data_IF_596552765907
#
_entry.id   IF_596552765907
#
_cell.length_a   1.000
_cell.length_b   1.000
_cell.length_c   1.000
_cell.angle_alpha   90.00
_cell.angle_beta   90.00
_cell.angle_gamma   90.00
#
_symmetry.space_group_name_H-M   'P 1'
#
loop_
_entity.id
_entity.type
_entity.pdbx_description
1 polymer ?
#
# COMPACT_ATOMS: atom_id res chain seq x y z
N UNK A 1 -4.28 13.29 -74.47
CA UNK A 1 -3.29 11.92 -75.15
C UNK A 1 -3.33 11.48 -73.66
N UNK A 2 -3.14 10.64 -73.18
CA UNK A 2 -2.90 8.80 -73.71
C UNK A 2 -1.55 8.60 -73.06
N UNK A 3 -1.01 7.64 -72.42
CA UNK A 3 -1.51 6.78 -71.86
C UNK A 3 -0.79 6.27 -70.54
N UNK A 4 -1.47 5.42 -69.41
CA UNK A 4 -1.56 4.19 -69.70
C UNK A 4 -0.14 3.38 -69.71
N UNK A 5 0.52 2.79 -68.79
CA UNK A 5 0.98 1.24 -68.07
C UNK A 5 0.63 0.38 -66.69
N UNK A 6 -0.13 -0.42 -67.04
CA UNK A 6 -0.18 -1.08 -65.28
C UNK A 6 0.85 -2.05 -65.08
N UNK A 7 0.80 -2.54 -64.32
CA UNK A 7 1.94 -3.57 -63.37
C UNK A 7 1.17 -4.01 -62.16
N UNK A 8 0.08 -4.72 -62.17
CA UNK A 8 -0.17 -5.55 -61.32
C UNK A 8 0.10 -7.09 -61.32
N UNK A 9 -0.12 -7.94 -59.65
CA UNK A 9 0.07 -9.42 -59.64
C UNK A 9 1.98 -9.34 -59.27
N UNK A 10 1.79 -9.91 -58.07
CA UNK A 10 1.33 -11.15 -57.61
C UNK A 10 1.74 -11.34 -55.81
N UNK A 11 0.47 -11.43 -55.66
CA UNK A 11 0.11 -12.11 -54.27
C UNK A 11 0.63 -13.80 -54.09
N UNK A 12 1.81 -13.71 -53.18
CA UNK A 12 1.36 -15.12 -52.67
C UNK A 12 2.71 -15.84 -51.33
N UNK A 13 2.15 -15.37 -50.09
CA UNK A 13 3.05 -16.70 -49.63
C UNK A 13 3.49 -15.92 -48.06
N UNK A 14 3.03 -15.22 -46.38
CA UNK A 14 3.68 -15.99 -45.56
C UNK A 14 2.63 -16.18 -44.87
N UNK A 15 2.19 -17.38 -44.81
CA UNK A 15 1.67 -18.28 -43.39
C UNK A 15 2.22 -18.33 -42.44
N UNK A 16 2.26 -17.31 -41.28
CA UNK A 16 1.75 -17.82 -39.79
C UNK A 16 3.77 -18.42 -39.21
N UNK A 17 3.87 -17.26 -38.40
CA UNK A 17 4.10 -17.59 -36.99
C UNK A 17 3.17 -16.39 -36.14
N UNK A 18 2.06 -16.41 -35.58
CA UNK A 18 2.14 -15.66 -34.51
C UNK A 18 3.19 -15.87 -33.38
N UNK A 19 4.03 -15.37 -33.17
CA UNK A 19 4.88 -15.63 -32.08
C UNK A 19 4.52 -15.04 -31.03
N UNK A 20 3.94 -15.90 -30.02
CA UNK A 20 3.27 -15.73 -28.24
C UNK A 20 4.74 -15.35 -27.74
N UNK A 21 5.21 -13.96 -28.10
CA UNK A 21 6.29 -13.58 -27.30
C UNK A 21 5.55 -12.05 -26.89
N UNK A 22 4.35 -12.06 -25.79
CA UNK A 22 4.70 -11.19 -24.95
C UNK A 22 5.04 -11.94 -23.77
N UNK A 23 6.71 -11.11 -23.72
CA UNK A 23 7.35 -11.81 -22.52
C UNK A 23 6.82 -11.37 -21.30
N UNK A 24 6.91 -12.42 -20.11
CA UNK A 24 6.09 -11.87 -18.92
C UNK A 24 6.66 -10.80 -18.78
N UNK A 25 5.44 -9.41 -18.57
CA UNK A 25 6.31 -8.55 -17.51
C UNK A 25 6.70 -9.25 -16.47
N UNK A 26 7.83 -9.51 -15.85
CA UNK A 26 8.43 -9.82 -14.71
C UNK A 26 7.88 -9.73 -13.48
N UNK A 27 6.84 -10.04 -12.62
CA UNK A 27 5.93 -9.06 -11.66
C UNK A 27 7.28 -9.06 -10.48
N UNK A 28 8.13 -7.84 -10.75
CA UNK A 28 9.37 -7.50 -9.56
C UNK A 28 8.94 -6.39 -8.60
N UNK A 29 9.31 -6.55 -7.92
CA UNK A 29 9.25 -5.76 -6.89
C UNK A 29 9.96 -3.96 -7.86
N UNK A 30 9.64 -2.72 -7.78
CA UNK A 30 10.47 -2.16 -8.53
C UNK A 30 10.90 -1.58 -7.13
N UNK A 31 12.18 -0.97 -7.78
CA UNK A 31 13.92 -0.76 -7.39
C UNK A 31 13.13 0.11 -5.67
N UNK A 32 14.42 0.17 -5.08
CA UNK A 32 14.48 0.82 -3.83
C UNK A 32 14.36 2.36 -4.38
N UNK A 33 13.70 3.31 -4.41
CA UNK A 33 13.40 5.02 -4.47
C UNK A 33 14.49 4.99 -2.73
N UNK A 34 15.39 5.79 -3.64
CA UNK A 34 16.18 6.98 -2.54
C UNK A 34 15.77 7.95 -2.32
N UNK A 35 15.04 8.62 -1.79
CA UNK A 35 15.02 10.42 -1.48
C UNK A 35 15.89 10.31 -1.09
N UNK A 36 16.20 11.84 -2.33
CA UNK A 36 17.45 12.72 -1.87
C UNK A 36 16.78 14.22 -1.58
N UNK A 37 17.45 14.55 -0.17
CA UNK A 37 16.64 15.89 -0.24
C UNK A 37 17.68 16.92 -0.27
N UNK A 38 17.29 18.37 -0.04
CA UNK A 38 18.14 19.31 -0.56
C UNK A 38 18.83 19.60 0.31
N UNK A 39 20.07 20.19 0.33
CA UNK A 39 21.27 20.89 1.24
C UNK A 39 20.32 21.33 2.55
N UNK A 40 19.25 22.22 1.68
CA UNK A 40 18.63 22.99 2.79
C UNK A 40 17.60 22.69 3.79
N UNK A 41 16.81 21.43 3.14
CA UNK A 41 16.00 20.61 3.45
C UNK A 41 16.44 19.92 4.48
N UNK A 42 17.44 19.52 4.38
CA UNK A 42 18.78 18.66 5.37
C UNK A 42 18.99 19.46 6.73
N UNK A 43 19.74 21.02 6.14
CA UNK A 43 20.13 21.47 7.41
C UNK A 43 18.93 21.98 8.33
N UNK A 44 17.61 22.19 7.37
CA UNK A 44 16.51 22.60 8.53
C UNK A 44 16.14 21.19 9.27
N UNK A 45 16.15 19.81 8.62
CA UNK A 45 15.96 18.54 9.50
C UNK A 45 16.67 18.67 10.86
N UNK A 46 17.93 19.13 10.68
CA UNK A 46 19.04 19.34 11.80
C UNK A 46 18.67 20.06 12.53
N UNK A 47 18.28 21.32 12.19
CA UNK A 47 17.74 22.37 13.32
C UNK A 47 16.59 22.23 14.19
N UNK A 48 15.48 21.37 13.37
CA UNK A 48 14.48 20.85 13.77
C UNK A 48 15.02 20.14 14.83
N UNK A 49 15.48 18.94 14.86
CA UNK A 49 16.07 17.55 15.60
C UNK A 49 16.33 18.50 16.63
N UNK A 50 17.15 19.56 16.60
CA UNK A 50 17.83 20.19 17.60
C UNK A 50 16.86 20.74 18.86
N UNK A 51 17.83 21.14 20.23
CA UNK A 51 17.57 21.54 20.89
C UNK A 51 16.58 23.59 20.59
N UNK A 52 15.74 24.30 20.24
CA UNK A 52 15.20 25.53 19.77
C UNK A 52 16.39 26.34 20.75
N UNK A 53 17.37 27.14 19.37
CA UNK A 53 17.98 27.92 19.59
C UNK A 53 17.80 29.18 19.33
N UNK A 54 17.88 30.21 19.54
CA UNK A 54 17.87 31.98 19.41
C UNK A 54 18.71 32.41 17.85
N UNK A 55 20.04 31.68 17.94
CA UNK A 55 20.85 31.38 17.09
C UNK A 55 20.27 31.15 15.35
N UNK A 56 19.30 30.34 15.72
CA UNK A 56 18.59 29.49 14.18
C UNK A 56 18.04 30.32 13.65
N UNK A 57 17.13 31.64 14.39
CA UNK A 57 16.30 32.67 13.27
C UNK A 57 16.50 32.96 12.33
N UNK A 58 17.75 33.12 11.89
CA UNK A 58 18.04 33.54 10.24
C UNK A 58 18.04 32.45 9.80
N UNK A 59 18.33 31.19 9.74
CA UNK A 59 18.43 29.85 9.29
C UNK A 59 16.64 29.98 8.57
N UNK A 60 16.15 29.59 10.12
CA UNK A 60 14.23 29.05 9.73
C UNK A 60 13.60 30.60 9.45
N UNK A 61 13.90 31.77 8.99
CA UNK A 61 13.52 32.72 7.86
C UNK A 61 13.56 32.70 6.73
N UNK A 62 15.48 32.24 6.40
CA UNK A 62 15.80 32.17 5.35
C UNK A 62 15.08 30.93 4.46
N UNK A 63 14.83 29.50 5.20
CA UNK A 63 14.47 28.82 5.05
C UNK A 63 12.81 28.34 4.04
N UNK A 64 11.87 29.58 5.09
CA UNK A 64 10.72 29.43 4.55
C UNK A 64 10.69 31.02 3.44
N UNK A 65 11.44 31.86 3.46
CA UNK A 65 11.72 33.00 1.96
C UNK A 65 11.75 32.39 1.05
N UNK A 66 13.32 31.53 1.03
CA UNK A 66 14.01 31.36 -0.25
C UNK A 66 14.30 29.88 -0.92
N UNK A 67 13.45 28.84 0.08
CA UNK A 67 13.50 27.63 -0.57
C UNK A 67 12.48 27.81 -1.48
N UNK A 68 12.71 26.51 -2.52
CA UNK A 68 11.45 26.42 -3.36
C UNK A 68 11.21 24.43 -3.32
N UNK A 69 11.80 24.07 -2.35
CA UNK A 69 12.04 22.49 -2.71
C UNK A 69 10.40 22.17 -2.43
N UNK A 70 10.15 21.05 -2.93
CA UNK A 70 8.83 20.51 -3.11
C UNK A 70 8.28 20.03 -0.99
N UNK A 71 9.21 20.25 -0.34
CA UNK A 71 9.08 19.47 0.95
C UNK A 71 8.99 20.91 1.33
N UNK A 72 9.01 22.11 0.97
CA UNK A 72 8.64 23.46 1.81
C UNK A 72 7.06 23.41 2.51
N UNK A 73 5.91 22.82 1.52
CA UNK A 73 5.05 22.82 2.36
C UNK A 73 4.50 22.02 4.19
N UNK A 74 5.44 21.22 3.73
CA UNK A 74 5.93 20.45 5.42
C UNK A 74 6.55 21.08 5.91
N UNK A 75 7.75 21.04 5.46
CA UNK A 75 8.69 21.84 6.73
C UNK A 75 9.24 23.04 6.88
N UNK A 76 8.57 24.09 6.00
CA UNK A 76 8.54 25.25 6.41
C UNK A 76 6.85 25.59 7.39
N UNK A 77 5.89 24.75 7.46
CA UNK A 77 5.46 24.91 8.73
C UNK A 77 5.97 24.53 9.75
N UNK A 78 6.82 23.45 9.98
CA UNK A 78 7.95 23.29 11.02
C UNK A 78 8.79 24.46 11.37
N UNK A 79 9.30 25.12 10.70
CA UNK A 79 10.07 26.22 10.74
C UNK A 79 9.15 27.16 10.97
N UNK A 80 8.08 27.09 10.33
CA UNK A 80 7.42 28.74 11.62
C UNK A 80 6.69 28.71 12.92
N UNK A 81 6.54 27.27 13.46
CA UNK A 81 6.00 26.89 14.69
C UNK A 81 7.30 27.15 15.31
N UNK A 82 8.41 26.70 14.96
CA UNK A 82 9.70 26.88 15.78
C UNK A 82 10.19 27.88 15.84
N UNK A 83 9.80 29.03 15.21
CA UNK A 83 9.88 30.69 15.13
C UNK A 83 8.71 31.39 16.02
N UNK A 84 7.47 30.83 16.05
CA UNK A 84 6.39 31.08 16.40
C UNK A 84 6.88 30.77 18.56
N UNK A 85 6.70 29.70 18.65
CA UNK A 85 7.34 29.11 20.17
C UNK A 85 8.42 29.59 20.18
N UNK A 86 9.71 29.81 19.65
CA UNK A 86 10.78 30.60 20.45
C UNK A 86 10.77 32.75 20.54
N UNK A 87 9.30 32.67 19.39
CA UNK A 87 9.23 34.19 20.08
C UNK A 87 8.35 34.34 21.06
N UNK A 88 7.68 33.38 21.05
CA UNK A 88 6.54 33.22 22.86
C UNK A 88 7.15 33.50 23.81
N UNK A 89 8.22 32.72 23.61
CA UNK A 89 8.76 32.06 25.30
C UNK A 89 9.79 33.86 25.23
N UNK A 90 9.93 34.46 24.34
CA UNK A 90 10.23 35.61 24.29
C UNK A 90 9.37 37.13 24.68
N UNK A 91 8.17 36.91 24.84
CA UNK A 91 7.57 37.67 24.77
C UNK A 91 6.43 38.16 23.66
N UNK A 92 7.27 37.79 22.35
CA UNK A 92 6.67 38.38 21.31
C UNK A 92 5.33 37.78 20.87
N UNK A 93 4.36 38.20 21.26
CA UNK A 93 3.12 37.69 20.75
C UNK A 93 2.57 38.04 19.52
N UNK A 94 2.97 39.19 18.77
CA UNK A 94 2.65 39.62 17.45
C UNK A 94 3.78 39.04 16.23
N UNK A 95 4.91 38.64 16.96
CA UNK A 95 5.96 38.07 15.21
C UNK A 95 5.07 36.29 15.35
N UNK A 96 5.14 35.91 17.09
CA UNK A 96 4.48 34.71 16.79
C UNK A 96 2.73 34.73 16.16
N UNK A 97 2.36 35.41 16.00
CA UNK A 97 0.83 35.38 15.36
C UNK A 97 1.62 35.60 13.82
N UNK A 98 2.06 35.97 13.29
CA UNK A 98 2.20 36.83 11.82
C UNK A 98 3.22 35.05 11.78
N UNK A 99 3.72 34.77 12.37
CA UNK A 99 4.62 33.32 11.81
C UNK A 99 3.81 32.03 11.29
N UNK A 100 2.28 31.77 12.85
CA UNK A 100 1.71 31.10 12.91
C UNK A 100 0.04 31.07 12.28
N UNK A 101 0.11 31.94 11.74
CA UNK A 101 -0.97 32.68 10.94
C UNK A 101 -0.76 32.16 9.50
N UNK A 102 -0.06 32.02 9.14
CA UNK A 102 1.02 31.50 7.39
C UNK A 102 0.91 29.86 8.04
N UNK A 103 0.65 29.12 8.66
CA UNK A 103 0.80 27.58 8.84
C UNK A 103 -0.56 27.50 8.09
N UNK A 104 -0.72 26.34 6.94
CA UNK A 104 -1.57 25.96 6.63
C UNK A 104 -2.18 24.78 7.33
N UNK A 105 -3.94 25.19 7.20
CA UNK A 105 -4.67 24.78 8.52
C UNK A 105 -4.78 23.34 8.13
N UNK A 106 -5.02 22.94 7.27
CA UNK A 106 -4.61 21.30 6.25
C UNK A 106 -3.49 20.06 7.08
N UNK A 107 -2.38 20.66 7.48
CA UNK A 107 -0.89 20.62 7.44
C UNK A 107 -1.23 19.53 8.81
N UNK A 108 -0.26 18.71 8.92
CA UNK A 108 0.40 18.46 9.92
C UNK A 108 0.71 18.84 11.43
N UNK A 109 1.07 20.44 10.72
CA UNK A 109 1.55 21.71 11.96
C UNK A 109 0.17 22.01 12.34
N UNK A 110 -0.73 21.98 12.06
CA UNK A 110 -2.31 22.22 11.92
C UNK A 110 -2.87 22.59 13.66
N UNK A 111 -2.73 21.47 14.25
CA UNK A 111 -2.80 21.56 15.55
C UNK A 111 -2.09 22.24 16.59
N UNK A 112 -0.61 22.05 16.41
CA UNK A 112 0.41 22.62 17.20
C UNK A 112 0.31 24.55 16.86
N UNK A 113 -0.10 24.80 15.37
CA UNK A 113 0.12 26.26 15.43
C UNK A 113 -1.18 26.97 16.27
N UNK A 114 -2.61 26.03 16.19
CA UNK A 114 -4.07 26.66 16.55
C UNK A 114 -3.88 26.69 17.92
N UNK A 115 -2.90 25.86 18.92
CA UNK A 115 -2.81 26.19 20.48
C UNK A 115 -2.08 26.86 20.63
N UNK A 116 -0.72 27.42 19.67
CA UNK A 116 0.22 28.31 19.82
C UNK A 116 -0.63 29.55 19.43
N UNK A 117 -1.40 29.68 18.74
CA UNK A 117 -2.02 30.93 18.79
C UNK A 117 -3.06 30.87 19.53
N UNK A 118 -3.64 30.19 20.37
CA UNK A 118 -4.14 30.43 21.45
C UNK A 118 -3.74 31.03 22.66
N UNK A 119 -2.29 30.18 23.04
CA UNK A 119 -1.61 30.46 23.86
C UNK A 119 -1.34 32.11 23.69
N UNK A 120 -0.78 32.65 22.53
CA UNK A 120 -0.34 33.67 22.69
C UNK A 120 -1.78 34.96 22.67
N UNK A 121 -2.71 34.48 22.22
CA UNK A 121 -3.98 35.38 23.03
C UNK A 121 -4.19 35.36 24.18
N UNK A 122 -3.76 34.05 25.17
CA UNK A 122 -4.13 34.04 26.79
C UNK A 122 -2.72 34.99 27.13
N UNK A 123 -1.91 34.86 26.67
CA UNK A 123 -0.33 36.01 27.01
C UNK A 123 -0.63 37.50 27.09
N UNK A 124 -1.06 37.75 26.60
CA UNK A 124 -2.15 38.99 25.90
C UNK A 124 -3.16 39.56 26.84
N UNK A 125 -4.01 38.52 27.30
CA UNK A 125 -5.27 38.37 28.22
C UNK A 125 -6.57 38.32 27.40
N UNK A 126 -6.09 37.80 25.91
CA UNK A 126 -7.22 37.72 25.04
C UNK A 126 -7.75 35.94 25.30
N UNK A 127 -8.83 35.90 26.42
CA UNK A 127 -8.95 34.81 26.62
C UNK A 127 -10.39 34.13 25.91
N UNK A 128 -11.24 35.07 25.30
CA UNK A 128 -11.87 34.85 24.02
C UNK A 128 -11.69 34.05 23.06
N UNK A 129 -10.85 35.07 22.86
CA UNK A 129 -10.29 34.37 21.21
C UNK A 129 -9.58 33.15 21.25
N UNK A 130 -8.62 33.11 22.28
CA UNK A 130 -7.82 31.62 22.71
C UNK A 130 -8.91 30.69 23.09
N UNK A 131 -9.96 30.71 23.74
CA UNK A 131 -10.86 29.40 23.31
C UNK A 131 -11.36 29.24 21.99
N UNK A 132 -11.66 30.34 21.38
CA UNK A 132 -12.46 30.01 19.30
C UNK A 132 -11.37 29.20 18.99
N UNK A 133 -10.09 29.33 19.22
CA UNK A 133 -9.20 28.80 18.73
C UNK A 133 -8.96 27.15 19.43
N UNK A 134 -8.97 27.15 20.44
CA UNK A 134 -9.57 25.80 21.08
C UNK A 134 -10.68 24.88 20.81
N UNK A 135 -11.69 25.39 20.56
CA UNK A 135 -12.87 24.36 20.24
C UNK A 135 -12.77 24.44 18.72
N UNK A 136 -12.21 25.79 17.85
CA UNK A 136 -12.20 25.42 16.26
C UNK A 136 -11.25 24.39 16.18
N UNK A 137 -9.93 24.19 16.82
CA UNK A 137 -9.10 23.15 16.64
C UNK A 137 -9.84 21.47 16.93
N UNK A 138 -10.61 21.57 17.49
CA UNK A 138 -10.99 20.26 18.23
C UNK A 138 -12.11 19.93 17.56
N UNK A 139 -12.79 20.72 17.10
CA UNK A 139 -13.78 20.44 15.90
C UNK A 139 -13.53 20.04 14.61
N UNK A 140 -11.62 20.40 13.92
CA UNK A 140 -11.39 19.94 12.77
C UNK A 140 -10.17 18.92 13.24
N UNK A 141 -10.06 18.71 14.28
CA UNK A 141 -8.99 17.36 14.63
C UNK A 141 -9.53 16.54 15.49
N UNK A 142 -10.67 16.04 15.43
CA UNK A 142 -11.57 15.56 16.49
C UNK A 142 -10.84 14.68 17.15
N UNK A 143 -10.06 13.55 16.27
CA UNK A 143 -9.39 12.46 17.08
C UNK A 143 -7.66 13.06 17.41
N UNK A 144 -7.60 14.31 17.11
CA UNK A 144 -6.23 14.34 17.75
C UNK A 144 -6.04 15.02 19.17
N UNK A 145 -5.74 13.79 20.00
CA UNK A 145 -6.07 14.12 21.37
C UNK A 145 -4.95 15.48 22.04
N UNK A 146 -4.38 16.47 21.56
CA UNK A 146 -3.48 17.50 21.93
C UNK A 146 -4.93 18.90 21.41
N UNK A 147 -5.62 18.41 19.94
CA UNK A 147 -6.37 19.25 19.77
C UNK A 147 -8.15 19.60 20.91
N UNK A 148 -8.27 18.26 21.69
CA UNK A 148 -9.01 18.08 22.65
C UNK A 148 -8.74 18.71 23.87
N UNK A 149 -7.50 18.25 23.96
CA UNK A 149 -6.61 19.06 25.52
C UNK A 149 -7.09 20.55 25.46
N UNK A 150 -7.53 21.14 23.98
CA UNK A 150 -7.31 23.13 23.87
C UNK A 150 -8.84 22.86 24.41
N UNK A 151 -9.78 21.96 24.24
CA UNK A 151 -11.23 22.25 24.80
C UNK A 151 -11.12 22.36 26.49
N UNK A 152 -10.37 21.04 27.37
CA UNK A 152 -10.21 21.31 28.57
C UNK A 152 -9.76 22.46 29.11
N UNK A 153 -8.74 22.92 28.45
CA UNK A 153 -8.07 24.43 28.87
C UNK A 153 -9.04 25.83 28.31
N UNK A 154 -9.96 25.42 27.40
CA UNK A 154 -10.78 26.47 27.03
C UNK A 154 -11.90 26.16 28.13
N UNK A 155 -12.25 25.27 28.85
CA UNK A 155 -13.33 24.77 30.22
C UNK A 155 -12.60 25.12 31.40
N UNK A 156 -11.42 25.05 31.64
CA UNK A 156 -10.47 25.42 32.71
C UNK A 156 -10.47 26.60 32.81
N UNK A 157 -10.27 27.45 31.48
CA UNK A 157 -10.19 29.02 31.10
C UNK A 157 -12.20 30.10 32.09
N UNK A 158 -13.01 29.14 31.64
CA UNK A 158 -14.26 29.70 31.96
C UNK A 158 -14.86 29.33 33.51
N UNK A 159 -14.29 28.33 33.84
CA UNK A 159 -14.28 27.32 35.13
C UNK A 159 -13.56 28.67 35.65
N UNK A 160 -12.39 29.08 35.82
CA UNK A 160 -11.16 30.03 36.52
C UNK A 160 -12.07 31.49 36.62
N UNK A 161 -13.17 31.81 35.26
CA UNK A 161 -13.94 33.33 35.42
C UNK A 161 -15.11 32.80 36.41
N UNK A 162 -15.65 31.76 36.73
CA UNK A 162 -16.64 31.39 37.37
C UNK A 162 -17.94 31.52 36.57
N UNK A 163 -17.50 31.18 35.06
CA UNK A 163 -18.82 31.38 34.09
C UNK A 163 -18.88 29.76 33.84
N UNK A 164 -19.98 29.14 35.02
CA UNK A 164 -19.69 27.82 35.01
C UNK A 164 -20.72 27.48 33.91
N UNK A 165 -21.83 28.24 33.43
CA UNK A 165 -23.01 28.18 32.36
C UNK A 165 -21.96 27.90 31.59
N UNK A 166 -21.16 28.69 30.79
CA UNK A 166 -20.09 28.23 29.42
C UNK A 166 -18.97 27.25 29.87
N UNK A 167 -18.46 27.02 31.10
CA UNK A 167 -17.36 25.87 31.38
C UNK A 167 -18.10 24.45 31.03
N UNK A 168 -19.08 24.27 31.92
CA UNK A 168 -19.89 22.53 32.02
C UNK A 168 -20.04 22.41 30.20
N UNK A 169 -20.91 22.91 29.41
CA UNK A 169 -20.88 22.49 27.82
C UNK A 169 -18.93 21.77 27.00
N UNK A 170 -18.25 22.85 27.74
CA UNK A 170 -17.45 22.70 26.74
C UNK A 170 -16.49 21.55 27.87
N UNK A 171 -16.56 21.62 28.74
CA UNK A 171 -16.02 19.77 29.50
C UNK A 171 -16.53 18.80 29.10
N UNK A 172 -18.14 18.61 28.89
CA UNK A 172 -19.02 17.90 27.72
C UNK A 172 -18.39 17.09 26.71
N UNK A 173 -17.91 18.35 25.92
CA UNK A 173 -18.10 18.33 24.84
C UNK A 173 -16.48 17.63 24.54
N UNK A 174 -15.67 17.57 24.82
CA UNK A 174 -14.20 16.87 25.49
C UNK A 174 -14.18 15.84 26.09
N UNK A 175 -15.18 15.55 26.90
CA UNK A 175 -15.62 14.13 27.23
C UNK A 175 -16.29 13.40 26.26
N UNK A 176 -16.72 13.44 25.32
CA UNK A 176 -17.76 12.93 24.23
C UNK A 176 -16.92 12.82 23.51
N UNK A 177 -15.70 13.46 22.75
CA UNK A 177 -14.68 13.43 21.92
C UNK A 177 -13.71 12.39 22.32
N UNK A 178 -12.91 12.25 23.64
CA UNK A 178 -12.32 11.29 24.19
C UNK A 178 -13.25 10.14 24.40
N UNK A 179 -14.68 9.77 24.62
CA UNK A 179 -15.42 8.39 24.63
C UNK A 179 -15.90 7.76 23.20
N UNK A 180 -16.23 8.68 22.63
CA UNK A 180 -15.56 8.51 20.82
C UNK A 180 -14.62 7.97 20.37
N UNK A 181 -13.50 8.52 19.99
CA UNK A 181 -12.18 8.31 19.90
C UNK A 181 -12.15 6.91 20.36
N UNK A 182 -12.02 6.76 21.88
CA UNK A 182 -11.73 5.56 22.65
C UNK A 182 -12.82 4.64 21.96
N UNK A 183 -13.56 4.25 21.76
CA UNK A 183 -14.49 3.69 20.81
C UNK A 183 -14.23 2.86 19.79
N UNK A 184 -13.19 3.97 18.58
CA UNK A 184 -12.79 3.67 17.69
C UNK A 184 -11.81 2.86 17.76
N UNK A 185 -10.83 3.33 19.02
CA UNK A 185 -9.47 2.53 19.32
C UNK A 185 -9.63 1.12 19.62
N UNK A 186 -10.46 1.07 20.54
CA UNK A 186 -11.50 -0.17 20.35
C UNK A 186 -11.75 -1.17 19.50
N UNK A 187 -12.25 -0.72 18.63
CA UNK A 187 -13.28 -1.44 17.25
C UNK A 187 -11.65 -1.52 16.62
N UNK A 188 -10.60 -0.82 16.55
CA UNK A 188 -8.98 -1.29 15.90
C UNK A 188 -8.41 -2.07 16.77
N UNK A 189 -8.33 -2.87 18.26
CA UNK A 189 -8.09 -3.23 18.98
C UNK A 189 -8.10 -4.77 18.49
N UNK A 190 -9.99 -5.06 18.36
CA UNK A 190 -10.63 -6.10 17.81
C UNK A 190 -10.34 -6.33 16.82
N UNK A 191 -10.00 -5.60 15.47
CA UNK A 191 -10.03 -5.82 14.19
C UNK A 191 -8.58 -4.73 13.38
N UNK A 192 -7.46 -5.09 14.10
CA UNK A 192 -6.14 -4.84 13.62
C UNK A 192 -6.11 -4.72 12.12
N UNK A 193 -6.35 -5.54 10.87
CA UNK A 193 -6.33 -5.25 9.59
C UNK A 193 -7.08 -4.15 8.96
N UNK A 194 -7.97 -3.25 9.91
CA UNK A 194 -8.28 -2.22 9.66
C UNK A 194 -7.02 -1.42 9.48
N UNK A 195 -6.13 -0.82 9.79
CA UNK A 195 -5.50 -0.54 10.21
C UNK A 195 -4.49 -0.59 8.82
N UNK A 196 -4.47 -1.06 7.79
CA UNK A 196 -3.35 -1.68 6.87
C UNK A 196 -4.38 -0.47 5.36
N UNK A 197 -5.49 -0.46 5.50
CA UNK A 197 -6.30 0.79 4.66
C UNK A 197 -5.98 1.60 5.07
N UNK A 198 -5.81 2.18 6.05
CA UNK A 198 -5.63 3.84 6.62
C UNK A 198 -3.90 3.78 6.37
N UNK A 199 -2.81 2.97 6.47
CA UNK A 199 -1.32 2.89 6.63
C UNK A 199 -1.37 2.88 4.93
N UNK A 200 -1.98 2.23 3.99
CA UNK A 200 -1.53 2.33 2.22
C UNK A 200 -2.03 3.48 1.72
N UNK A 201 -2.83 4.39 2.53
CA UNK A 201 -3.94 5.21 2.06
C UNK A 201 -3.97 6.98 2.33
N UNK A 202 -3.52 6.71 3.69
CA UNK A 202 -3.44 8.09 4.66
C UNK A 202 -2.51 9.00 4.23
N UNK A 203 -2.77 9.63 3.46
CA UNK A 203 -1.24 11.35 3.16
C UNK A 203 -1.32 11.58 4.54
N UNK A 204 -0.03 11.47 4.68
CA UNK A 204 0.29 11.78 6.41
C UNK A 204 -0.18 13.34 6.67
N UNK A 205 -0.46 14.26 5.91
CA UNK A 205 -1.23 15.26 6.12
C UNK A 205 -2.10 15.75 6.75
N UNK A 206 -3.29 14.88 6.66
CA UNK A 206 -4.42 14.85 7.30
C UNK A 206 -5.26 14.48 8.18
N UNK A 207 -4.41 14.06 9.31
CA UNK A 207 -4.58 13.45 10.64
C UNK A 207 -5.66 13.93 11.52
N UNK A 208 -6.74 14.19 10.84
CA UNK A 208 -7.74 14.05 11.67
C UNK A 208 -8.60 13.20 12.74
N UNK A 209 -8.40 11.87 12.22
CA UNK A 209 -8.74 10.44 13.35
C UNK A 209 -7.76 10.10 13.92
N UNK A 210 -8.64 9.44 15.18
CA UNK A 210 -7.28 8.69 16.33
C UNK A 210 -6.50 7.74 15.59
N UNK A 211 -7.29 6.98 14.33
CA UNK A 211 -6.38 5.92 13.34
C UNK A 211 -5.21 6.66 13.04
N UNK A 212 -5.58 7.97 12.39
CA UNK A 212 -4.33 8.42 11.76
C UNK A 212 -3.08 8.70 12.33
N UNK A 213 -3.53 9.60 13.99
CA UNK A 213 -2.84 9.87 15.21
C UNK A 213 -1.76 8.49 15.52
N UNK A 214 -2.90 7.42 15.79
CA UNK A 214 -2.04 5.78 16.10
C UNK A 214 -1.08 5.76 14.82
N UNK A 215 -1.37 5.64 13.91
CA UNK A 215 -0.37 5.80 12.01
C UNK A 215 0.84 6.81 12.67
N UNK A 216 0.77 8.03 12.89
CA UNK A 216 1.36 8.84 13.28
C UNK A 216 2.40 8.61 14.35
N UNK A 217 2.15 7.84 15.61
CA UNK A 217 2.87 7.14 16.59
C UNK A 217 3.61 6.38 16.35
N UNK A 218 3.02 5.26 15.26
CA UNK A 218 3.81 4.17 15.31
C UNK A 218 4.88 4.41 14.08
N UNK A 219 4.66 5.52 13.02
CA UNK A 219 5.46 5.83 11.91
C UNK A 219 6.98 6.51 13.20
N UNK A 220 6.89 7.52 13.82
CA UNK A 220 7.48 8.15 15.01
C UNK A 220 8.39 6.91 15.46
N UNK A 221 8.27 5.88 16.00
CA UNK A 221 9.08 5.29 16.97
C UNK A 221 9.81 4.69 16.12
N UNK A 222 11.17 5.29 16.01
CA UNK A 222 11.92 4.03 14.44
C UNK A 222 12.48 3.15 15.01
N UNK A 223 12.05 2.12 16.21
CA UNK A 223 12.33 1.22 16.54
C UNK A 223 10.80 0.11 16.25
N UNK A 224 10.19 0.89 15.88
CA UNK A 224 8.69 0.06 15.19
C UNK A 224 8.77 -0.46 13.84
N UNK A 225 9.56 -0.35 12.78
CA UNK A 225 9.64 -0.39 11.53
C UNK A 225 8.60 -0.97 10.93
N UNK A 226 7.68 0.17 10.89
CA UNK A 226 6.01 0.02 10.54
C UNK A 226 6.65 0.79 9.06
N UNK A 227 7.18 1.99 8.39
CA UNK A 227 7.54 2.29 7.26
C UNK A 227 7.88 1.37 6.45
N UNK A 228 9.13 0.32 7.09
CA UNK A 228 9.56 -0.56 6.23
C UNK A 228 8.25 -1.44 5.99
N UNK A 229 7.64 -2.05 7.12
CA UNK A 229 6.94 -3.02 6.91
C UNK A 229 5.71 -2.23 5.99
N UNK A 230 5.04 -1.15 6.19
CA UNK A 230 4.40 -0.57 4.93
C UNK A 230 4.67 -0.43 3.38
N UNK A 231 5.96 -0.44 3.26
CA UNK A 231 6.72 -0.40 1.90
C UNK A 231 6.58 -2.15 1.67
N UNK A 232 6.66 -2.75 1.90
CA UNK A 232 6.71 -4.31 2.01
C UNK A 232 4.90 -4.65 1.52
N UNK A 233 3.98 -4.01 2.36
CA UNK A 233 2.61 -4.14 2.18
C UNK A 233 2.57 -3.67 0.44
N UNK A 234 3.24 -2.01 0.52
CA UNK A 234 3.07 -1.55 -0.90
C UNK A 234 3.49 -2.68 -2.25
N UNK A 235 4.61 -3.02 -2.05
CA UNK A 235 5.27 -3.26 -3.12
C UNK A 235 4.71 -4.72 -3.34
N UNK A 236 4.39 -5.63 -1.97
CA UNK A 236 3.67 -7.03 -2.33
C UNK A 236 2.23 -7.26 -2.71
N UNK A 237 1.51 -6.18 -2.67
CA UNK A 237 0.21 -5.67 -3.58
C UNK A 237 0.48 -5.49 -4.45
N UNK A 238 1.61 -4.57 -4.99
CA UNK A 238 1.43 -4.46 -6.66
C UNK A 238 2.04 -5.68 -7.49
N UNK A 239 2.66 -6.31 -6.82
CA UNK A 239 3.22 -7.80 -7.10
C UNK A 239 1.96 -8.87 -7.47
N UNK A 240 1.26 -9.03 -6.11
CA UNK A 240 0.08 -9.24 -5.73
C UNK A 240 -1.08 -8.88 -7.59
N UNK A 241 -1.20 -7.78 -7.75
CA UNK A 241 -1.89 -7.51 -8.98
C UNK A 241 -1.38 -8.04 -9.95
N UNK A 242 -0.39 -8.18 -10.20
CA UNK A 242 0.33 -8.26 -11.48
C UNK A 242 0.26 -10.16 -11.41
N UNK A 243 0.75 -10.89 -10.40
CA UNK A 243 0.80 -11.97 -10.32
C UNK A 243 -0.70 -12.39 -10.92
N UNK A 244 -1.75 -12.19 -10.45
CA UNK A 244 -3.69 -12.37 -10.81
C UNK A 244 -3.63 -12.14 -12.14
N UNK A 245 -2.99 -10.82 -12.70
CA UNK A 245 -3.19 -11.06 -14.27
C UNK A 245 -2.39 -11.82 -14.89
N UNK A 246 -1.03 -12.37 -14.77
CA UNK A 246 -0.22 -13.08 -15.37
C UNK A 246 -1.11 -15.25 -14.70
N UNK A 247 -1.78 -15.04 -14.06
CA UNK A 247 -2.85 -16.50 -13.18
C UNK A 247 -4.15 -16.21 -14.47
N UNK A 248 -4.16 -15.52 -15.19
CA UNK A 248 -6.10 -15.31 -15.92
C UNK A 248 -4.94 -15.53 -17.26
N UNK A 249 -3.96 -14.98 -17.42
CA UNK A 249 -3.43 -15.57 -19.17
C UNK A 249 -2.88 -17.47 -19.16
N UNK A 250 -2.18 -17.70 -18.04
CA UNK A 250 -1.93 -19.09 -17.94
C UNK A 250 -2.75 -19.87 -17.60
N UNK A 251 -4.53 -19.75 -16.98
CA UNK A 251 -5.33 -19.94 -17.13
C UNK A 251 -6.31 -20.57 -18.48
N UNK A 252 -5.87 -19.10 -18.93
CA UNK A 252 -6.45 -19.08 -21.20
C UNK A 252 -5.39 -20.31 -21.55
N UNK A 253 -3.95 -19.93 -21.42
CA UNK A 253 -3.60 -21.22 -22.24
C UNK A 253 -3.91 -22.72 -21.74
N UNK A 254 -3.35 -22.78 -20.56
CA UNK A 254 -4.35 -23.91 -19.70
C UNK A 254 -5.54 -24.61 -20.92
N UNK A 255 -6.59 -23.82 -20.34
CA UNK A 255 -7.92 -24.00 -20.84
C UNK A 255 -7.83 -24.26 -22.73
N UNK A 256 -6.87 -23.52 -23.12
CA UNK A 256 -6.79 -23.90 -24.38
C UNK A 256 -5.83 -25.19 -24.68
N UNK A 257 -4.83 -25.54 -23.95
CA UNK A 257 -3.61 -26.64 -24.18
C UNK A 257 -5.12 -28.18 -24.37
N UNK A 258 -6.34 -27.99 -23.40
CA UNK A 258 -6.91 -29.11 -22.82
C UNK A 258 -8.01 -29.93 -23.54
N UNK A 259 -8.55 -28.10 -24.30
CA UNK A 259 -9.32 -27.97 -24.96
C UNK A 259 -8.86 -28.88 -26.94
N UNK A 260 -7.61 -28.65 -27.14
CA UNK A 260 -6.99 -29.54 -27.98
C UNK A 260 -7.12 -30.75 -27.53
N UNK A 261 -6.50 -30.89 -26.78
CA UNK A 261 -6.52 -32.71 -26.37
C UNK A 261 -7.81 -32.96 -26.09
N UNK A 262 -8.52 -32.59 -25.91
CA UNK A 262 -10.02 -33.38 -25.46
C UNK A 262 -10.45 -33.55 -27.18
N UNK A 263 -9.86 -32.49 -28.44
CA UNK A 263 -10.25 -32.42 -29.72
C UNK A 263 -9.62 -34.10 -30.59
N UNK A 264 -8.39 -34.03 -29.89
CA UNK A 264 -7.67 -35.16 -30.35
C UNK A 264 -7.62 -36.08 -29.85
N UNK A 265 -8.60 -36.44 -28.88
CA UNK A 265 -8.91 -37.40 -27.99
C UNK A 265 -9.39 -39.43 -28.86
N UNK A 266 -10.02 -39.06 -30.11
CA UNK A 266 -10.76 -39.95 -30.35
C UNK A 266 -10.00 -40.73 -31.50
N UNK A 267 -8.69 -39.10 -31.86
CA UNK A 267 -8.10 -39.36 -33.25
C UNK A 267 -6.87 -40.24 -32.67
N UNK A 268 -6.18 -40.21 -31.24
CA UNK A 268 -5.19 -40.63 -30.69
C UNK A 268 -5.28 -41.87 -30.53
N UNK A 269 -7.09 -42.12 -30.18
CA UNK A 269 -7.44 -43.75 -29.52
C UNK A 269 -7.41 -44.57 -30.95
N UNK A 270 -7.60 -44.14 -31.82
CA UNK A 270 -7.50 -44.69 -33.25
C UNK A 270 -6.41 -45.37 -33.57
N UNK A 271 -5.32 -44.01 -33.54
CA UNK A 271 -4.03 -44.07 -33.43
C UNK A 271 -3.07 -45.46 -32.83
N UNK A 272 -3.22 -45.30 -31.62
CA UNK A 272 -2.93 -46.27 -30.52
C UNK A 272 -3.23 -47.22 -31.29
N UNK A 273 -4.60 -48.18 -31.55
CA UNK A 273 -5.16 -49.18 -31.80
C UNK A 273 -4.69 -49.02 -33.19
N UNK A 274 -4.50 -48.88 -34.22
CA UNK A 274 -3.84 -48.60 -35.56
C UNK A 274 -2.45 -48.99 -35.61
N UNK A 275 -1.37 -48.61 -34.50
CA UNK A 275 -0.12 -49.13 -34.12
C UNK A 275 -0.09 -50.21 -33.60
N UNK A 276 -1.07 -50.68 -33.03
CA UNK A 276 -0.82 -52.02 -31.85
C UNK A 276 -0.95 -53.12 -33.23
N UNK A 277 -2.06 -53.06 -33.95
CA UNK A 277 -2.79 -53.98 -34.95
C UNK A 277 -1.16 -54.21 -36.15
N UNK A 278 -0.54 -52.76 -36.30
CA UNK A 278 0.37 -52.97 -37.38
C UNK A 278 2.06 -52.99 -36.76
N UNK A 279 2.05 -52.87 -34.93
CA UNK A 279 3.09 -54.28 -34.39
C UNK A 279 3.09 -55.39 -34.63
N UNK A 280 1.36 -55.89 -34.59
CA UNK A 280 1.75 -57.57 -34.36
C UNK A 280 1.60 -57.97 -35.52
N UNK A 281 1.40 -57.13 -37.02
CA UNK A 281 1.36 -57.16 -38.30
C UNK A 281 2.92 -58.03 -38.34
N UNK A 282 3.82 -56.75 -38.27
CA UNK A 282 4.87 -56.40 -38.59
C UNK A 282 5.41 -58.12 -37.49
N UNK A 283 5.38 -58.58 -36.30
CA UNK A 283 5.60 -59.40 -35.60
C UNK A 283 5.39 -60.53 -36.17
N UNK A 284 4.24 -61.02 -37.09
CA UNK A 284 3.73 -62.11 -37.28
C UNK A 284 4.30 -62.31 -38.89
N UNK A 285 4.61 -61.28 -39.56
CA UNK A 285 5.58 -61.32 -41.17
C UNK A 285 6.84 -61.57 -40.65
N UNK A 286 7.18 -60.58 -39.64
CA UNK A 286 8.77 -61.51 -39.23
C UNK A 286 8.64 -62.97 -38.37
N UNK A 287 8.15 -63.42 -38.21
CA UNK A 287 8.23 -65.12 -37.80
C UNK A 287 8.20 -65.92 -38.92
N UNK A 288 6.75 -65.42 -40.24
CA UNK A 288 6.74 -66.09 -41.44
C UNK A 288 8.37 -65.96 -42.24
N UNK A 289 8.58 -64.83 -42.34
CA UNK A 289 9.81 -64.76 -42.81
C UNK A 289 11.22 -65.32 -42.65
N UNK A 290 11.24 -65.66 -41.00
CA UNK A 290 12.32 -65.97 -40.47
C UNK A 290 12.02 -67.88 -40.98
N UNK A 291 10.83 -68.43 -41.50
CA UNK A 291 10.91 -69.71 -41.72
C UNK A 291 10.92 -70.01 -43.52
N UNK A 292 10.45 -68.38 -44.29
CA UNK A 292 11.09 -68.49 -45.72
C UNK A 292 11.39 -67.17 -46.29
N UNK A 293 12.87 -67.29 -46.17
CA UNK A 293 13.68 -65.73 -46.24
C UNK A 293 13.54 -65.49 -47.48
N UNK A 294 13.45 -66.41 -48.05
CA UNK A 294 13.73 -65.70 -49.99
C UNK A 294 12.12 -65.13 -50.14
N UNK A 295 11.22 -64.97 -49.93
CA UNK A 295 10.00 -64.70 -49.98
C UNK A 295 9.87 -63.09 -50.49
N UNK A 296 10.06 -62.68 -51.52
CA UNK A 296 10.74 -61.23 -51.86
C UNK A 296 9.15 -60.68 -51.26
N UNK A 297 7.81 -60.84 -52.02
CA UNK A 297 6.61 -60.43 -51.56
C UNK A 297 6.39 -60.24 -49.76
N UNK A 298 6.77 -60.99 -48.99
CA UNK A 298 7.00 -61.04 -47.72
C UNK A 298 7.85 -60.00 -47.13
N UNK A 299 8.80 -60.03 -47.99
CA UNK A 299 9.83 -58.72 -47.39
C UNK A 299 9.30 -57.46 -47.73
N UNK A 300 8.78 -57.52 -48.61
CA UNK A 300 8.15 -55.87 -49.41
C UNK A 300 6.45 -55.74 -48.45
N UNK A 301 6.42 -56.49 -47.87
CA UNK A 301 4.74 -56.26 -47.18
C UNK A 301 5.45 -55.83 -45.81
N UNK A 302 6.54 -56.78 -45.33
CA UNK A 302 7.16 -56.18 -44.12
C UNK A 302 8.00 -54.90 -44.04
N UNK A 303 8.42 -53.95 -45.28
CA UNK A 303 9.27 -53.08 -45.40
C UNK A 303 7.80 -51.61 -45.09
N UNK A 304 6.40 -52.21 -46.03
CA UNK A 304 5.50 -51.27 -45.90
C UNK A 304 4.96 -51.03 -44.40
N UNK A 305 4.78 -52.50 -44.02
CA UNK A 305 4.41 -52.34 -42.59
C UNK A 305 5.15 -51.44 -41.44
N UNK A 306 6.48 -51.39 -41.61
CA UNK A 306 7.36 -50.94 -41.16
C UNK A 306 7.49 -49.43 -41.13
N UNK A 307 6.86 -48.37 -42.69
CA UNK A 307 7.17 -47.30 -42.81
C UNK A 307 5.42 -46.95 -42.24
N UNK A 308 4.53 -48.23 -42.49
CA UNK A 308 3.31 -47.53 -41.92
C UNK A 308 3.42 -47.23 -40.48
N UNK A 309 4.16 -47.98 -39.70
CA UNK A 309 4.24 -47.84 -38.46
C UNK A 309 5.03 -46.49 -37.97
N UNK A 310 6.24 -46.24 -39.03
CA UNK A 310 6.40 -44.54 -38.63
C UNK A 310 5.49 -43.83 -38.81
N UNK A 311 4.71 -43.84 -40.08
CA UNK A 311 4.11 -42.93 -40.37
C UNK A 311 3.01 -43.01 -38.75
N UNK A 312 2.53 -43.59 -38.43
CA UNK A 312 1.47 -44.00 -37.37
C UNK A 312 2.18 -43.12 -35.42
N UNK A 313 3.71 -43.23 -35.63
CA UNK A 313 4.35 -42.45 -34.68
C UNK A 313 4.18 -41.03 -35.02
N UNK A 314 5.00 -40.56 -36.09
CA UNK A 314 5.11 -39.87 -36.27
C UNK A 314 3.48 -38.73 -36.26
N UNK A 315 1.77 -39.00 -36.42
CA UNK A 315 1.33 -38.62 -36.03
C UNK A 315 0.87 -39.36 -34.85
N UNK A 316 0.84 -39.91 -34.28
CA UNK A 316 0.75 -39.77 -32.33
C UNK A 316 1.65 -38.40 -31.76
N UNK A 317 3.10 -38.59 -32.35
CA UNK A 317 3.90 -36.97 -32.01
C UNK A 317 3.46 -36.02 -32.41
N UNK A 318 2.28 -35.66 -33.34
CA UNK A 318 1.65 -34.16 -33.89
C UNK A 318 0.40 -34.09 -32.95
N UNK A 319 -0.20 -35.20 -32.75
CA UNK A 319 -1.57 -35.34 -31.67
C UNK A 319 -1.00 -34.84 -30.22
N UNK A 320 0.07 -35.67 -29.85
CA UNK A 320 0.56 -34.56 -28.90
C UNK A 320 0.35 -35.69 -27.38
N UNK A 321 0.46 -35.86 -26.58
CA UNK A 321 -0.07 -36.09 -24.95
C UNK A 321 -1.45 -35.31 -24.28
N UNK A 322 -1.88 -36.34 -22.99
CA UNK A 322 -2.70 -35.83 -22.51
C UNK A 322 -2.31 -34.72 -21.58
N UNK A 323 -1.14 -35.01 -21.10
CA UNK A 323 -0.56 -34.07 -20.07
C UNK A 323 -0.57 -33.07 -20.35
N UNK A 324 -0.72 -32.27 -19.68
CA UNK A 324 -0.07 -30.42 -20.05
C UNK A 324 1.05 -30.85 -20.13
N UNK A 325 1.20 -29.59 -21.31
CA UNK A 325 2.88 -29.30 -21.73
C UNK A 325 3.43 -28.84 -20.21
N UNK A 326 5.07 -29.68 -20.61
CA UNK A 326 6.05 -29.48 -19.68
C UNK A 326 6.58 -28.10 -19.18
N UNK A 327 6.34 -26.94 -20.18
CA UNK A 327 6.35 -25.28 -20.39
C UNK A 327 5.07 -24.68 -19.12
N UNK A 328 3.87 -24.88 -19.62
CA UNK A 328 2.91 -25.11 -19.37
C UNK A 328 2.67 -25.12 -17.27
N UNK A 329 3.22 -26.73 -17.46
CA UNK A 329 3.30 -27.18 -15.82
C UNK A 329 4.43 -26.41 -15.17
N UNK A 330 5.57 -26.02 -16.02
CA UNK A 330 7.00 -24.93 -15.04
C UNK A 330 5.71 -24.03 -14.67
N UNK A 331 5.52 -23.23 -15.52
CA UNK A 331 4.74 -22.17 -15.26
C UNK A 331 3.72 -21.82 -14.25
N UNK A 332 2.72 -22.84 -14.21
CA UNK A 332 2.59 -22.75 -13.44
C UNK A 332 2.88 -23.29 -11.73
N UNK A 333 3.63 -23.62 -11.81
CA UNK A 333 4.47 -24.44 -10.42
C UNK A 333 5.21 -22.87 -10.05
N UNK A 334 6.10 -22.37 -10.69
CA UNK A 334 6.23 -20.88 -10.56
C UNK A 334 5.38 -19.66 -10.05
N UNK A 335 4.35 -19.76 -10.58
CA UNK A 335 3.41 -18.69 -10.72
C UNK A 335 2.73 -18.77 -8.66
N UNK A 336 2.36 -20.66 -8.67
CA UNK A 336 1.75 -21.20 -7.29
C UNK A 336 3.15 -20.79 -6.26
N UNK A 337 4.40 -20.71 -6.39
CA UNK A 337 5.34 -20.45 -5.69
C UNK A 337 5.84 -18.42 -5.48
N UNK A 338 5.67 -18.11 -6.13
CA UNK A 338 5.20 -16.65 -6.56
C UNK A 338 4.15 -16.11 -5.47
N UNK A 339 3.18 -16.48 -5.79
CA UNK A 339 1.55 -16.36 -5.01
C UNK A 339 2.09 -16.39 -3.70
N UNK A 340 2.84 -17.51 -3.21
CA UNK A 340 3.20 -17.91 -1.82
C UNK A 340 3.97 -17.30 -1.26
N UNK A 341 5.29 -16.69 -1.81
CA UNK A 341 6.02 -16.17 -1.59
C UNK A 341 5.58 -14.70 -1.01
N UNK A 342 4.62 -14.13 -1.88
CA UNK A 342 4.03 -12.95 -1.55
C UNK A 342 3.16 -12.65 -0.37
N UNK A 343 2.27 -14.01 0.08
CA UNK A 343 1.53 -13.84 0.85
C UNK A 343 2.25 -13.94 2.00
N UNK A 344 3.31 -14.80 2.32
CA UNK A 344 4.40 -15.16 3.47
C UNK A 344 4.73 -13.90 3.71
N UNK A 345 5.64 -12.91 2.61
CA UNK A 345 5.72 -11.41 2.82
C UNK A 345 4.87 -10.65 3.53
N UNK A 346 3.51 -10.51 2.90
CA UNK A 346 2.49 -9.72 3.35
C UNK A 346 1.95 -9.77 5.07
N UNK A 347 1.81 -11.56 4.98
CA UNK A 347 2.01 -11.86 6.77
C UNK A 347 3.10 -11.56 7.71
N UNK A 348 4.27 -10.95 7.44
CA UNK A 348 5.20 -11.21 7.76
C UNK A 348 5.30 -9.32 8.43
N UNK A 349 5.23 -8.79 7.33
CA UNK A 349 4.86 -7.26 6.88
C UNK A 349 3.31 -6.70 7.98
N UNK A 350 2.56 -7.63 7.86
CA UNK A 350 1.19 -7.42 8.46
C UNK A 350 1.50 -7.94 10.00
N UNK A 351 2.35 -9.13 10.28
CA UNK A 351 2.90 -9.31 11.66
C UNK A 351 3.87 -7.72 12.44
N UNK A 352 4.46 -7.10 11.85
CA UNK A 352 5.41 -6.19 12.17
C UNK A 352 4.55 -5.44 12.54
N UNK A 353 3.45 -4.51 11.76
CA UNK A 353 2.37 -3.47 11.74
C UNK A 353 1.44 -3.85 13.38
N UNK A 354 0.98 -4.95 13.31
CA UNK A 354 0.26 -5.62 14.65
C UNK A 354 1.09 -5.77 15.81
N UNK A 355 2.52 -5.77 15.82
CA UNK A 355 3.40 -5.28 17.10
C UNK A 355 3.88 -4.16 17.59
N UNK A 356 4.17 -3.21 16.00
CA UNK A 356 3.85 -1.78 16.46
C UNK A 356 2.81 -1.12 16.92
N UNK A 357 1.73 -2.11 16.49
CA UNK A 357 -0.14 -1.62 17.11
C UNK A 357 -0.26 -2.01 18.38
N UNK A 358 0.32 -3.13 19.04
CA UNK A 358 0.19 -3.13 20.36
C UNK A 358 1.27 -2.69 21.08
N UNK A 359 2.23 -2.58 20.93
CA UNK A 359 3.16 -1.10 21.60
C UNK A 359 2.81 0.24 21.72
N UNK A 360 1.68 0.50 20.68
CA UNK A 360 1.93 2.56 20.43
C UNK A 360 0.13 2.62 20.76
N UNK A 361 -0.66 1.24 20.63
CA UNK A 361 -2.15 1.62 21.23
C UNK A 361 -2.99 2.22 22.86
N UNK A 362 -1.90 1.58 23.58
CA UNK A 362 -1.92 1.58 24.92
C UNK A 362 -1.57 2.60 25.68
N UNK A 363 -0.26 3.01 24.59
CA UNK A 363 -0.30 5.11 25.37
C UNK A 363 -1.14 5.93 24.98
N UNK A 364 -1.63 5.56 23.85
CA UNK A 364 -2.77 6.53 23.15
C UNK A 364 -3.78 6.32 23.76
N UNK A 365 -4.33 5.39 23.89
CA UNK A 365 -5.28 4.85 25.16
C UNK A 365 -5.14 5.72 26.67
N UNK A 366 -4.37 5.79 26.87
CA UNK A 366 -3.68 6.21 28.40
C UNK A 366 -3.97 8.00 28.17
N UNK A 367 -3.28 8.22 27.01
CA UNK A 367 -3.62 9.70 26.83
C UNK A 367 -4.83 10.40 26.89
N UNK A 368 -5.66 9.17 26.19
CA UNK A 368 -7.17 9.70 26.49
C UNK A 368 -7.94 9.55 27.57
N UNK A 369 -7.70 8.48 28.37
CA UNK A 369 -8.11 8.28 29.54
C UNK A 369 -7.38 9.54 30.57
N UNK A 370 -6.38 9.97 30.76
CA UNK A 370 -5.83 11.21 31.36
C UNK A 370 -6.72 12.08 31.14
N UNK A 371 -6.93 12.67 29.86
CA UNK A 371 -7.44 14.09 29.49
C UNK A 371 -9.15 13.82 30.14
N UNK A 372 -9.85 12.47 29.67
CA UNK A 372 -10.87 12.45 30.53
C UNK A 372 -10.91 13.15 31.74
N UNK A 373 -9.75 12.26 32.69
CA UNK A 373 -9.66 12.59 33.86
C UNK A 373 -9.76 14.07 34.12
N UNK A 374 -8.96 14.35 33.61
CA UNK A 374 -8.83 16.37 33.70
C UNK A 374 -10.58 16.78 33.30
N UNK A 375 -10.81 16.57 32.17
CA UNK A 375 -12.08 17.04 31.91
C UNK A 375 -13.05 16.86 33.18
N UNK A 376 -13.04 15.65 33.84
CA UNK A 376 -14.23 15.26 34.31
C UNK A 376 -13.85 15.79 35.92
N UNK A 377 -12.45 16.12 36.48
CA UNK A 377 -12.13 17.00 37.38
C UNK A 377 -12.41 18.01 37.35
N UNK A 378 -12.38 18.99 36.44
CA UNK A 378 -13.03 20.49 36.22
C UNK A 378 -14.02 20.36 36.04
N UNK A 379 -14.78 19.46 35.41
CA UNK A 379 -16.29 19.25 35.95
C UNK A 379 -17.10 18.85 37.29
N UNK A 380 -16.40 18.23 38.28
CA UNK A 380 -16.47 17.88 39.45
C UNK A 380 -15.93 19.35 40.14
N UNK A 381 -15.46 19.89 40.23
CA UNK A 381 -14.87 21.09 40.70
C UNK A 381 -16.10 22.38 40.34
N UNK A 382 -16.26 22.32 39.49
CA UNK A 382 -17.61 23.60 39.21
C UNK A 382 -19.08 22.60 40.01
N UNK A 383 -18.99 21.77 40.12
CA UNK A 383 -20.48 21.09 40.85
C UNK A 383 -20.21 21.35 42.38
N UNK A 384 -18.86 21.59 42.65
CA UNK A 384 -18.70 20.85 44.25
C UNK A 384 -18.44 22.88 44.26
N UNK A 385 -18.23 23.77 43.61
CA UNK A 385 -18.61 24.67 43.83
C UNK A 385 -20.21 25.51 44.18
N UNK A 386 -20.85 25.01 43.77
CA UNK A 386 -22.31 25.08 43.91
C UNK A 386 -22.87 25.04 45.23
N UNK A 387 -22.60 23.88 45.62
CA UNK A 387 -23.05 23.27 47.11
C UNK A 387 -22.92 23.56 48.23
#
# INVERSE_FOLDING_TARGET
MRAITLAICCLLGALLTPALQAAPADCQAEGAFTVHLSSLDQQLLTILGAGANNGDTPDLIRYNERTDSINKPILGNYARLRLAAMALRDGDTEFARQQLSQVEQRSPAAVDAALLLAESYRLDGDRQRARDWFVRIAARFPGNPRAISGLVLAGDDWRNQGAMEQALPVYNLALNKVAENMKALQTLADDPDRLYRSLTNSVAGNSTTVMDQLVLAMVRDHDSGVLDATRKLINANNVRKCLRQQEKSLHNAIHHATARDLSNSAFRTSAKMEKRATRQEIADLERVLHNAPDAQDLQARLNDARDRLQRINARLDKLGSTALPAELEKRKREMQENQQRVEQEMEAARRQVRQALQAQLPELQRFYRNLAGEAQLGKAQLLQARG
#
